data_IF_494534951505
#
_entry.id   IF_494534951505
#
_cell.length_a   1.000
_cell.length_b   1.000
_cell.length_c   1.000
_cell.angle_alpha   90.00
_cell.angle_beta   90.00
_cell.angle_gamma   90.00
#
_symmetry.space_group_name_H-M   'P 1'
#
loop_
_entity.id
_entity.type
_entity.pdbx_description
1 polymer ?
#
# COMPACT_ATOMS: atom_id res chain seq x y z
N UNK A 1 -2.03 36.52 -4.38
CA UNK A 1 -1.41 35.03 -4.34
C UNK A 1 -0.57 35.28 -6.20
N UNK A 2 0.90 35.69 -6.04
CA UNK A 2 1.43 35.68 -7.28
C UNK A 2 1.17 33.85 -7.66
N UNK A 3 1.02 33.92 -8.79
CA UNK A 3 1.47 32.47 -9.80
C UNK A 3 2.66 32.51 -9.83
N UNK A 4 3.54 31.35 -9.81
CA UNK A 4 5.29 31.43 -10.05
C UNK A 4 4.59 31.02 -11.46
N UNK A 5 5.39 31.73 -12.32
CA UNK A 5 5.32 31.95 -14.24
C UNK A 5 6.29 30.58 -14.57
N UNK A 6 5.23 30.00 -15.34
CA UNK A 6 5.72 28.50 -15.55
C UNK A 6 6.61 29.05 -16.79
N UNK A 7 6.92 28.08 -17.57
CA UNK A 7 8.74 28.05 -18.09
C UNK A 7 7.89 28.53 -19.49
N UNK A 8 6.64 27.70 -20.12
CA UNK A 8 5.77 28.61 -21.17
C UNK A 8 4.60 28.81 -20.73
N UNK A 9 4.22 29.83 -21.35
CA UNK A 9 2.50 30.51 -21.46
C UNK A 9 1.54 29.18 -21.81
N UNK A 10 0.60 29.40 -21.39
CA UNK A 10 -0.57 28.61 -21.49
C UNK A 10 -1.11 28.56 -23.12
N UNK A 11 -0.38 29.65 -23.76
CA UNK A 11 -1.13 29.30 -25.44
C UNK A 11 0.24 28.55 -25.77
N UNK A 12 0.89 28.20 -25.74
CA UNK A 12 2.29 27.08 -25.89
C UNK A 12 1.39 25.94 -26.22
N UNK A 13 1.02 25.74 -27.77
CA UNK A 13 0.35 23.98 -27.95
C UNK A 13 1.92 23.17 -28.54
N UNK A 14 1.54 22.21 -27.35
CA UNK A 14 1.91 21.00 -27.63
C UNK A 14 2.81 19.85 -28.83
N UNK A 15 3.37 20.22 -29.55
CA UNK A 15 3.92 19.82 -30.44
C UNK A 15 3.36 18.02 -30.49
N UNK A 16 2.52 17.74 -31.29
CA UNK A 16 1.51 16.53 -31.71
C UNK A 16 2.38 16.22 -33.34
N UNK A 17 2.54 15.01 -33.08
CA UNK A 17 2.72 14.59 -34.64
C UNK A 17 1.85 14.70 -35.61
N UNK A 18 2.12 15.06 -36.87
CA UNK A 18 0.58 14.97 -37.98
C UNK A 18 -0.21 13.94 -37.91
N UNK A 19 -1.11 14.63 -38.53
CA UNK A 19 -2.82 13.56 -38.28
C UNK A 19 -2.25 12.11 -38.74
N UNK A 20 -1.83 12.12 -40.07
CA UNK A 20 -1.80 11.09 -40.47
C UNK A 20 -0.70 10.10 -39.83
N UNK A 21 0.49 10.76 -39.21
CA UNK A 21 1.61 10.20 -38.52
C UNK A 21 1.04 9.54 -37.22
N UNK A 22 0.04 10.37 -36.14
CA UNK A 22 -0.49 9.94 -35.03
C UNK A 22 -1.73 8.59 -35.72
N UNK A 23 -2.80 8.96 -36.72
CA UNK A 23 -3.33 7.54 -37.01
C UNK A 23 -2.47 6.54 -37.08
N UNK A 24 -1.30 6.65 -38.02
CA UNK A 24 -0.09 5.77 -38.17
C UNK A 24 0.18 4.80 -36.17
N UNK A 25 0.35 5.78 -35.50
CA UNK A 25 0.63 5.01 -34.27
C UNK A 25 -0.36 4.90 -33.65
N UNK A 26 -1.55 5.75 -33.50
CA UNK A 26 -3.12 4.77 -32.97
C UNK A 26 -3.16 3.48 -33.45
N UNK A 27 -3.03 2.99 -34.65
CA UNK A 27 -3.36 1.95 -35.54
C UNK A 27 -2.76 0.87 -35.12
N UNK A 28 -1.26 1.20 -35.21
CA UNK A 28 -0.17 0.14 -34.62
C UNK A 28 0.26 -0.24 -33.42
N UNK A 29 -0.06 0.64 -32.13
CA UNK A 29 -0.72 0.46 -30.50
C UNK A 29 -2.20 0.35 -30.43
N UNK A 30 -2.53 0.68 -31.52
CA UNK A 30 -4.05 -0.18 -31.49
C UNK A 30 -4.95 -0.17 -30.09
N UNK A 31 -4.82 1.62 -30.13
CA UNK A 31 -5.64 2.44 -29.24
C UNK A 31 -7.05 2.64 -29.71
N UNK A 32 -7.20 2.78 -30.70
CA UNK A 32 -9.14 2.26 -31.53
C UNK A 32 -8.77 0.61 -32.17
N UNK A 33 -8.94 -0.02 -30.83
CA UNK A 33 -9.44 -1.30 -31.02
C UNK A 33 -10.93 -1.70 -31.59
N UNK A 34 -11.13 -2.73 -31.99
CA UNK A 34 -12.50 -3.70 -32.14
C UNK A 34 -12.96 -3.98 -30.95
N UNK A 35 -14.58 -3.81 -30.36
CA UNK A 35 -14.83 -4.59 -29.26
C UNK A 35 -14.72 -5.38 -28.80
N UNK A 36 -14.00 -6.43 -28.91
CA UNK A 36 -14.01 -8.18 -29.43
C UNK A 36 -12.59 -7.99 -28.12
N UNK A 37 -11.66 -7.18 -28.23
CA UNK A 37 -10.63 -7.31 -27.13
C UNK A 37 -10.33 -6.34 -26.25
N UNK A 38 -10.39 -6.02 -24.89
CA UNK A 38 -9.99 -5.33 -23.57
C UNK A 38 -9.32 -4.67 -24.29
N UNK A 39 -9.46 -3.28 -23.84
CA UNK A 39 -8.80 -1.98 -24.58
C UNK A 39 -7.40 -1.95 -23.48
N UNK A 40 -6.37 -1.60 -24.16
CA UNK A 40 -5.01 -1.32 -23.68
C UNK A 40 -5.21 0.29 -22.63
N UNK A 41 -5.28 0.14 -21.67
CA UNK A 41 -5.37 1.63 -21.24
C UNK A 41 -7.13 1.70 -20.32
N UNK A 42 -7.00 3.08 -19.57
CA UNK A 42 -8.29 3.25 -18.58
C UNK A 42 -9.33 3.10 -20.20
N UNK A 43 -10.60 2.63 -19.86
CA UNK A 43 -11.55 2.56 -20.83
C UNK A 43 -12.56 4.02 -20.87
N UNK A 44 -12.73 4.81 -21.83
CA UNK A 44 -13.73 5.59 -21.38
C UNK A 44 -14.85 5.29 -21.64
N UNK A 45 -16.38 6.20 -21.47
CA UNK A 45 -17.66 5.26 -21.97
C UNK A 45 -17.81 4.94 -23.40
N UNK A 46 -17.01 5.51 -24.33
CA UNK A 46 -17.09 5.22 -25.86
C UNK A 46 -16.06 4.12 -26.04
N UNK A 47 -15.53 2.91 -25.23
CA UNK A 47 -14.82 2.05 -25.23
C UNK A 47 -13.65 2.13 -25.99
N UNK A 48 -13.01 3.33 -26.31
CA UNK A 48 -11.81 3.69 -26.94
C UNK A 48 -10.75 3.98 -25.72
N UNK A 49 -9.58 3.47 -26.13
CA UNK A 49 -8.22 3.95 -25.04
C UNK A 49 -7.98 5.52 -25.81
N UNK A 50 -6.95 5.79 -24.84
CA UNK A 50 -6.54 7.16 -24.79
C UNK A 50 -5.14 6.73 -25.11
N UNK A 51 -4.34 7.29 -26.00
CA UNK A 51 -3.29 7.44 -26.01
C UNK A 51 -2.24 8.75 -25.00
N UNK A 52 -1.66 7.98 -23.93
CA UNK A 52 -1.28 9.00 -23.51
C UNK A 52 0.55 9.49 -23.85
N UNK A 53 0.78 10.62 -24.19
CA UNK A 53 2.58 10.53 -24.45
C UNK A 53 3.08 10.70 -23.23
N UNK A 54 4.01 9.38 -23.24
CA UNK A 54 4.78 9.79 -22.06
C UNK A 54 6.03 11.09 -21.68
N UNK A 55 5.98 11.72 -22.68
CA UNK A 55 6.75 13.40 -22.81
C UNK A 55 6.14 14.33 -22.07
N UNK A 56 7.00 14.65 -21.35
CA UNK A 56 6.91 15.83 -20.33
C UNK A 56 6.67 17.24 -20.85
N UNK A 57 5.60 18.28 -21.44
CA UNK A 57 5.68 19.08 -21.88
C UNK A 57 5.63 20.28 -20.60
N UNK A 58 5.86 21.70 -21.55
CA UNK A 58 6.03 22.76 -20.36
C UNK A 58 5.18 23.54 -19.87
N UNK A 59 3.72 23.44 -20.32
CA UNK A 59 2.73 23.44 -20.07
C UNK A 59 1.86 22.71 -19.03
N UNK A 60 2.32 21.14 -18.91
CA UNK A 60 1.62 20.08 -17.98
C UNK A 60 2.60 19.63 -16.90
N UNK A 61 4.00 20.61 -17.19
CA UNK A 61 4.58 20.94 -15.95
C UNK A 61 4.56 21.96 -14.80
N UNK A 62 4.67 21.25 -13.10
CA UNK A 62 4.66 22.50 -12.58
C UNK A 62 6.01 23.74 -12.90
N UNK A 63 5.76 24.91 -12.13
CA UNK A 63 6.76 26.07 -12.82
C UNK A 63 8.13 25.40 -12.20
N UNK A 64 9.58 25.80 -12.22
CA UNK A 64 10.97 25.39 -11.85
C UNK A 64 10.38 26.94 -10.59
N UNK A 65 10.18 27.79 -10.86
CA UNK A 65 9.93 28.50 -9.44
C UNK A 65 8.86 28.26 -8.62
N UNK A 66 9.44 27.79 -7.79
CA UNK A 66 8.00 27.53 -6.35
C UNK A 66 8.07 29.29 -5.54
N UNK A 67 6.77 29.12 -5.07
CA UNK A 67 6.40 30.03 -3.63
C UNK A 67 7.30 29.55 -2.59
N UNK A 68 7.63 30.54 -1.89
CA UNK A 68 8.37 29.96 -0.79
C UNK A 68 7.02 29.22 0.28
N UNK A 69 7.68 28.08 0.90
CA UNK A 69 6.51 27.07 1.57
C UNK A 69 6.17 27.44 2.73
N UNK A 70 4.86 27.40 3.50
CA UNK A 70 4.78 27.49 5.01
C UNK A 70 4.09 26.03 5.58
N UNK A 71 5.03 25.55 6.00
CA UNK A 71 4.83 24.06 6.29
C UNK A 71 4.24 24.00 7.91
N UNK A 72 3.26 23.24 8.00
CA UNK A 72 2.53 23.05 9.56
C UNK A 72 3.68 22.74 10.12
N UNK A 73 3.98 23.23 11.67
CA UNK A 73 5.08 22.19 13.00
C UNK A 73 4.21 20.98 12.76
N UNK A 74 5.36 20.43 13.42
CA UNK A 74 4.82 19.41 13.79
C UNK A 74 4.32 18.65 15.09
N UNK A 75 4.19 17.66 15.88
CA UNK A 75 3.03 17.27 17.14
C UNK A 75 3.54 18.00 18.35
N UNK A 76 5.09 18.07 18.77
CA UNK A 76 5.69 18.64 19.26
C UNK A 76 6.02 20.19 19.29
N UNK A 77 5.49 21.01 18.04
CA UNK A 77 5.78 22.70 18.55
C UNK A 77 4.46 22.90 19.16
N UNK A 78 5.00 22.51 20.33
CA UNK A 78 4.13 23.23 21.46
C UNK A 78 5.14 24.28 22.67
N UNK A 79 3.87 25.57 23.04
CA UNK A 79 4.52 26.28 23.70
C UNK A 79 4.92 25.60 25.62
N UNK A 80 3.31 24.97 25.63
CA UNK A 80 3.23 24.36 27.04
C UNK A 80 3.27 22.67 26.90
N UNK A 81 3.04 22.29 28.34
CA UNK A 81 2.95 20.41 28.73
C UNK A 81 3.90 19.59 27.24
N UNK A 82 5.54 19.83 26.98
CA UNK A 82 6.04 19.60 25.84
C UNK A 82 7.14 18.92 26.56
N UNK A 83 7.46 18.68 28.11
CA UNK A 83 8.88 18.01 28.58
C UNK A 83 9.31 16.47 27.59
N UNK A 84 10.32 17.33 27.55
CA UNK A 84 11.08 16.05 26.47
C UNK A 84 10.83 14.67 27.50
N UNK A 85 11.10 14.75 28.67
CA UNK A 85 10.97 13.45 29.23
C UNK A 85 9.93 12.89 28.69
N UNK A 86 8.63 13.14 28.58
CA UNK A 86 7.01 12.14 28.62
C UNK A 86 7.35 11.55 27.25
N UNK A 87 8.43 12.29 26.31
CA UNK A 87 8.14 11.58 25.08
C UNK A 87 9.38 11.02 24.12
N UNK A 88 10.53 11.09 25.19
CA UNK A 88 12.01 10.29 24.70
C UNK A 88 11.92 8.78 24.97
N UNK A 89 11.49 8.00 23.74
CA UNK A 89 11.36 7.28 23.25
C UNK A 89 12.63 6.30 23.56
N UNK A 90 13.69 6.99 23.35
CA UNK A 90 14.92 6.58 23.60
C UNK A 90 15.90 6.05 24.51
N UNK A 91 15.20 6.82 25.86
CA UNK A 91 15.36 6.17 27.13
C UNK A 91 14.14 5.53 27.63
N UNK A 92 13.10 4.93 26.79
CA UNK A 92 12.08 3.96 27.50
C UNK A 92 12.18 2.51 27.05
N UNK A 93 13.49 2.57 26.37
CA UNK A 93 13.89 1.00 26.05
C UNK A 93 14.42 0.43 26.86
N UNK A 94 13.77 -0.71 27.37
CA UNK A 94 14.50 -1.30 28.04
C UNK A 94 15.23 -2.81 28.00
N UNK A 95 16.44 -3.29 28.56
CA UNK A 95 17.46 -4.53 28.10
C UNK A 95 16.27 -5.47 27.92
N UNK A 96 16.52 -6.17 26.64
CA UNK A 96 16.15 -6.82 26.65
C UNK A 96 16.14 -8.60 27.90
N UNK A 97 14.82 -8.56 28.11
CA UNK A 97 14.39 -10.26 29.14
C UNK A 97 15.63 -11.27 28.96
N UNK A 98 15.87 -11.37 30.35
CA UNK A 98 16.61 -13.24 29.74
C UNK A 98 15.67 -14.05 29.65
N UNK A 99 15.42 -14.80 28.90
CA UNK A 99 14.77 -16.15 28.30
C UNK A 99 15.11 -17.35 29.41
N UNK A 100 16.33 -17.39 29.71
CA UNK A 100 17.15 -18.48 30.28
C UNK A 100 18.05 -17.90 31.15
N UNK A 101 17.91 -18.22 32.81
CA UNK A 101 19.35 -18.02 33.19
C UNK A 101 19.63 -19.59 34.01
N UNK A 102 21.12 -19.34 34.66
CA UNK A 102 21.60 -20.90 35.04
C UNK A 102 21.34 -20.54 36.92
N UNK A 103 21.20 -19.54 37.25
CA UNK A 103 21.06 -19.04 38.65
C UNK A 103 19.52 -19.20 38.74
N UNK A 104 18.79 -18.72 38.39
CA UNK A 104 17.45 -18.37 38.23
C UNK A 104 16.39 -19.61 38.07
N UNK A 105 15.45 -20.24 39.16
CA UNK A 105 14.53 -21.41 38.12
C UNK A 105 13.59 -20.91 37.11
N UNK A 106 13.86 -21.89 36.01
CA UNK A 106 13.01 -20.92 35.20
C UNK A 106 11.10 -20.91 35.05
N UNK A 107 10.94 -19.59 35.39
CA UNK A 107 9.58 -19.32 35.00
C UNK A 107 9.05 -19.06 34.37
N UNK A 108 7.78 -19.23 34.01
CA UNK A 108 7.59 -18.13 32.45
C UNK A 108 6.58 -17.38 32.63
N UNK A 109 6.67 -15.72 32.27
CA UNK A 109 5.94 -14.87 32.30
C UNK A 109 5.53 -13.86 31.37
N UNK A 110 4.52 -13.10 31.59
CA UNK A 110 4.16 -12.30 30.10
C UNK A 110 5.43 -11.36 29.79
N UNK A 111 5.46 -10.51 28.48
CA UNK A 111 6.55 -9.80 28.38
C UNK A 111 6.37 -8.37 29.51
N UNK A 112 5.62 -8.50 30.16
CA UNK A 112 5.13 -7.66 31.79
C UNK A 112 5.82 -7.91 32.62
N UNK A 113 6.78 -9.00 32.91
CA UNK A 113 6.93 -10.18 34.34
C UNK A 113 6.38 -10.53 35.16
N UNK A 114 5.09 -10.34 34.79
CA UNK A 114 4.14 -11.33 35.77
C UNK A 114 4.58 -12.78 35.53
N UNK A 115 4.30 -13.09 36.79
CA UNK A 115 4.47 -15.38 36.39
C UNK A 115 3.19 -16.07 35.62
N UNK A 116 3.66 -16.51 34.70
CA UNK A 116 2.44 -17.17 34.35
C UNK A 116 2.47 -18.77 34.54
N UNK A 117 1.29 -19.55 34.83
CA UNK A 117 1.50 -20.52 34.76
C UNK A 117 1.92 -21.64 33.58
N UNK A 118 2.32 -22.51 33.39
CA UNK A 118 3.02 -23.34 32.38
C UNK A 118 1.73 -23.27 31.32
N UNK A 119 1.03 -23.75 31.75
CA UNK A 119 -0.26 -24.37 30.75
C UNK A 119 -0.97 -22.88 29.97
N UNK A 120 -0.90 -21.46 30.81
CA UNK A 120 -1.07 -20.18 30.36
C UNK A 120 -0.13 -19.78 29.26
N UNK A 121 1.44 -20.19 29.03
CA UNK A 121 2.13 -19.44 28.57
C UNK A 121 2.20 -20.34 26.97
N UNK A 122 1.68 -21.21 26.52
CA UNK A 122 1.66 -21.76 25.55
C UNK A 122 0.10 -20.67 24.35
N UNK A 123 0.82 -20.05 23.21
CA UNK A 123 -0.10 -19.45 22.12
C UNK A 123 -1.05 -20.63 21.46
N UNK A 124 -2.36 -20.27 21.82
CA UNK A 124 -3.42 -21.43 20.67
C UNK A 124 -4.41 -20.29 19.60
N UNK A 125 -3.61 -20.59 18.45
CA UNK A 125 -4.37 -20.70 17.29
C UNK A 125 -3.60 -20.59 15.78
N UNK A 126 -4.15 -20.90 14.39
CA UNK A 126 -5.38 -20.32 14.48
C UNK A 126 -6.54 -21.52 14.83
N UNK A 127 -5.51 -23.15 14.30
CA UNK A 127 -6.80 -23.97 14.39
C UNK A 127 -6.87 -24.82 15.60
N UNK A 128 -6.29 -23.91 16.79
CA UNK A 128 -5.71 -24.51 17.79
C UNK A 128 -4.19 -24.37 18.35
N UNK A 129 -3.43 -24.19 17.18
CA UNK A 129 -1.97 -24.12 16.34
C UNK A 129 -1.55 -25.81 16.01
N UNK A 130 -1.55 -25.34 14.88
CA UNK A 130 -1.03 -26.24 13.91
C UNK A 130 0.32 -27.24 14.41
N UNK A 131 -0.02 -28.57 14.45
CA UNK A 131 0.98 -29.44 13.87
C UNK A 131 2.34 -29.72 14.13
N UNK A 132 3.17 -29.02 15.49
CA UNK A 132 4.52 -29.32 16.29
C UNK A 132 4.05 -28.56 17.47
N UNK A 133 5.35 -29.37 17.98
CA UNK A 133 5.00 -29.40 19.73
C UNK A 133 5.80 -28.03 20.47
N UNK A 134 6.24 -26.96 19.36
CA UNK A 134 6.51 -25.58 19.89
C UNK A 134 5.39 -24.69 18.98
N UNK A 135 5.53 -23.61 19.95
CA UNK A 135 4.92 -22.17 19.68
C UNK A 135 5.53 -21.78 18.32
N UNK A 136 4.33 -21.69 17.32
CA UNK A 136 5.12 -20.78 16.34
C UNK A 136 4.72 -18.74 16.04
N UNK A 137 5.81 -18.46 16.05
CA UNK A 137 5.93 -17.10 16.46
C UNK A 137 5.24 -16.68 16.08
N UNK A 138 4.13 -14.64 15.93
CA UNK A 138 3.17 -14.53 15.33
C UNK A 138 1.84 -15.29 14.68
N UNK A 139 0.80 -14.52 14.71
CA UNK A 139 -0.30 -14.78 13.89
C UNK A 139 -0.36 -15.25 12.75
N UNK A 140 -0.65 -16.26 12.37
CA UNK A 140 -0.88 -17.06 11.01
C UNK A 140 -1.08 -15.98 10.13
N UNK A 141 -0.90 -15.22 8.85
CA UNK A 141 -1.22 -14.85 7.67
C UNK A 141 -2.01 -15.08 6.69
N UNK A 142 -2.54 -14.96 6.74
CA UNK A 142 -3.84 -15.43 5.45
C UNK A 142 -3.99 -14.15 4.13
N UNK A 143 -3.61 -14.38 2.91
CA UNK A 143 -4.23 -13.27 2.10
C UNK A 143 -5.40 -13.57 1.65
N UNK A 144 -6.39 -13.12 1.81
CA UNK A 144 -7.20 -13.21 1.05
C UNK A 144 -8.17 -12.45 -0.12
N UNK A 145 -8.94 -13.45 -1.03
CA UNK A 145 -9.19 -12.16 -2.22
C UNK A 145 -10.58 -11.48 -1.97
N UNK A 146 -10.81 -10.46 -2.25
CA UNK A 146 -12.62 -9.96 -2.47
C UNK A 146 -12.77 -9.48 -3.90
N UNK A 147 -13.89 -9.85 -4.39
CA UNK A 147 -14.43 -9.25 -5.62
C UNK A 147 -14.10 -7.77 -5.65
N UNK A 148 -14.59 -7.14 -4.66
CA UNK A 148 -14.46 -5.45 -4.58
C UNK A 148 -13.14 -4.61 -4.76
N UNK A 149 -12.12 -5.54 -4.89
CA UNK A 149 -10.70 -5.24 -5.10
C UNK A 149 -10.35 -5.48 -5.94
N UNK A 150 -10.73 -6.29 -6.97
CA UNK A 150 -10.33 -7.40 -8.03
C UNK A 150 -10.69 -6.20 -9.84
N UNK A 151 -9.82 -6.54 -10.38
CA UNK A 151 -10.10 -5.90 -11.67
C UNK A 151 -11.42 -6.05 -12.16
N UNK A 152 -12.09 -4.63 -13.08
CA UNK A 152 -13.22 -5.03 -13.25
C UNK A 152 -13.92 -6.38 -14.04
N UNK A 153 -12.66 -6.64 -15.06
CA UNK A 153 -12.84 -7.75 -15.84
C UNK A 153 -12.86 -9.15 -15.15
N UNK A 154 -11.94 -9.23 -13.94
CA UNK A 154 -12.22 -10.51 -12.99
C UNK A 154 -13.17 -10.54 -12.07
N UNK A 155 -14.06 -9.46 -11.83
CA UNK A 155 -15.30 -9.77 -11.20
C UNK A 155 -16.54 -9.93 -11.69
N UNK A 156 -16.53 -9.87 -13.02
CA UNK A 156 -17.48 -10.43 -14.04
C UNK A 156 -17.06 -11.93 -14.34
N UNK A 157 -16.05 -12.41 -13.99
CA UNK A 157 -15.90 -13.86 -14.18
C UNK A 157 -16.31 -14.92 -13.11
N UNK A 158 -17.05 -16.24 -13.74
CA UNK A 158 -17.51 -17.07 -13.12
C UNK A 158 -16.36 -18.06 -12.19
N UNK A 159 -15.37 -18.27 -13.05
CA UNK A 159 -14.49 -18.79 -12.45
C UNK A 159 -13.30 -17.96 -11.16
N UNK A 160 -14.22 -16.82 -11.07
CA UNK A 160 -13.58 -16.28 -9.86
C UNK A 160 -14.23 -16.58 -8.54
N UNK A 161 -15.72 -16.52 -8.61
CA UNK A 161 -16.56 -17.73 -7.48
C UNK A 161 -16.13 -19.07 -7.23
N UNK A 162 -15.76 -19.44 -8.39
CA UNK A 162 -14.88 -20.65 -8.03
C UNK A 162 -13.58 -20.47 -7.32
N UNK A 163 -12.58 -19.70 -7.68
CA UNK A 163 -11.91 -19.59 -7.34
C UNK A 163 -11.60 -19.37 -5.54
N UNK A 164 -12.55 -18.63 -5.19
CA UNK A 164 -13.27 -17.96 -3.80
C UNK A 164 -13.26 -19.34 -3.21
N UNK A 165 -14.29 -20.64 -3.56
CA UNK A 165 -14.30 -21.21 -2.21
C UNK A 165 -12.70 -22.33 -1.97
N UNK A 166 -11.66 -22.02 -2.94
CA UNK A 166 -10.79 -22.74 -2.25
C UNK A 166 -10.15 -22.08 -1.21
N UNK A 167 -10.45 -20.27 -0.87
CA UNK A 167 -9.97 -19.36 -0.01
C UNK A 167 -11.00 -20.10 1.32
N UNK A 168 -11.80 -21.09 1.19
CA UNK A 168 -12.71 -21.86 2.28
C UNK A 168 -11.60 -22.56 3.22
N UNK A 169 -10.97 -23.33 2.69
CA UNK A 169 -9.54 -24.43 3.09
C UNK A 169 -8.64 -23.57 4.45
N UNK A 170 -8.39 -21.98 4.50
CA UNK A 170 -7.78 -20.99 4.90
C UNK A 170 -8.43 -20.62 6.48
N UNK A 171 -9.62 -20.51 5.47
CA UNK A 171 -10.45 -19.97 7.66
C UNK A 171 -10.84 -20.97 8.35
N UNK A 172 -9.31 -21.00 9.34
CA UNK A 172 -10.09 -21.82 10.88
C UNK A 172 -10.41 -21.33 11.65
N UNK A 173 -11.76 -21.98 11.11
CA UNK A 173 -13.04 -21.62 12.27
C UNK A 173 -12.57 -21.95 13.97
#
# INVERSE_FOLDING_TARGET
MSYAKKIADATVQNRTQTPFFSWLRNKLLAVDRQKITPPTGVPRADGKSVYHNPSRYPNTQSARTTEPVNLPGGVHNKLAANYYLDRDGRRSVLPPPALYSTEANPSFAKTTGEPLAPAEAYSKGPGENFGLQAPTPGFGAEWSRSKNTELKTQQETQEFVYFERFDCYAKST
#
